data_IF_492368401871
#
_entry.id   IF_492368401871
#
_cell.length_a   1.000
_cell.length_b   1.000
_cell.length_c   1.000
_cell.angle_alpha   90.00
_cell.angle_beta   90.00
_cell.angle_gamma   90.00
#
_symmetry.space_group_name_H-M   'P 1'
#
loop_
_entity.id
_entity.type
_entity.pdbx_description
1 polymer ?
#
# COMPACT_ATOMS: atom_id res chain seq x y z
N UNK A 1 -5.54 -5.99 6.50
CA UNK A 1 -5.74 -7.08 5.24
C UNK A 1 -6.64 -8.01 5.57
N UNK A 2 -7.78 -8.45 4.87
CA UNK A 2 -7.93 -10.04 4.30
C UNK A 2 -6.74 -11.25 4.50
N UNK A 3 -5.59 -11.24 3.91
CA UNK A 3 -4.88 -12.31 4.16
C UNK A 3 -3.94 -12.35 5.49
N UNK A 4 -4.28 -11.35 6.54
CA UNK A 4 -3.48 -11.28 7.94
C UNK A 4 -4.46 -11.84 8.71
N UNK A 5 -5.63 -11.88 8.91
CA UNK A 5 -6.23 -12.32 9.83
C UNK A 5 -5.86 -13.59 10.24
N UNK A 6 -5.52 -14.64 9.41
CA UNK A 6 -5.39 -15.89 9.93
C UNK A 6 -3.84 -15.77 10.85
N UNK A 7 -2.99 -15.06 10.29
CA UNK A 7 -1.86 -14.90 10.75
C UNK A 7 -2.27 -14.45 12.36
N UNK A 8 -3.13 -13.26 12.82
CA UNK A 8 -3.15 -13.02 13.90
C UNK A 8 -3.87 -13.60 14.33
N UNK A 9 -5.10 -14.37 14.22
CA UNK A 9 -5.13 -16.03 14.99
C UNK A 9 -4.11 -17.14 15.99
N UNK A 10 -3.07 -17.42 15.17
CA UNK A 10 -2.09 -18.23 15.02
C UNK A 10 -1.17 -17.11 16.25
N UNK A 11 -0.90 -15.67 15.83
CA UNK A 11 -0.11 -15.21 17.04
C UNK A 11 -0.85 -14.59 18.31
N UNK A 12 -2.59 -14.46 18.32
CA UNK A 12 -3.09 -14.87 19.34
C UNK A 12 -3.01 -15.70 20.48
N UNK A 13 -3.24 -16.88 19.63
CA UNK A 13 -3.24 -18.76 19.96
C UNK A 13 -1.81 -18.67 20.93
N UNK A 14 -0.95 -18.22 19.93
CA UNK A 14 0.76 -18.57 20.44
C UNK A 14 0.90 -17.66 21.52
N UNK A 15 0.40 -16.57 22.01
CA UNK A 15 1.12 -15.76 22.59
C UNK A 15 -0.22 -14.92 23.61
N UNK A 16 -1.10 -15.50 23.77
CA UNK A 16 -2.64 -15.46 24.65
C UNK A 16 -3.45 -16.03 24.22
N UNK A 17 -3.26 -17.53 24.45
CA UNK A 17 -3.94 -18.71 24.33
C UNK A 17 -5.19 -18.47 25.04
N UNK A 18 -5.25 -17.92 26.38
CA UNK A 18 -6.69 -17.96 27.14
C UNK A 18 -7.22 -16.50 26.66
N UNK A 19 -7.51 -16.43 25.56
CA UNK A 19 -8.14 -15.22 24.59
C UNK A 19 -9.23 -16.26 24.11
N UNK A 20 -10.54 -15.72 23.95
CA UNK A 20 -11.38 -16.69 23.22
C UNK A 20 -11.10 -15.42 21.98
N UNK A 21 -10.92 -15.98 20.49
CA UNK A 21 -11.13 -15.05 19.40
C UNK A 21 -12.41 -15.73 18.26
N UNK A 22 -12.70 -14.43 17.80
CA UNK A 22 -13.84 -14.92 16.52
C UNK A 22 -13.49 -14.06 15.75
N UNK A 23 -13.72 -14.54 14.34
CA UNK A 23 -13.40 -13.94 13.24
C UNK A 23 -14.38 -13.96 12.71
N UNK A 24 -14.89 -12.42 12.56
CA UNK A 24 -15.89 -11.47 11.91
C UNK A 24 -15.45 -11.57 10.61
N UNK A 25 -15.73 -12.45 9.87
CA UNK A 25 -15.25 -12.71 8.07
C UNK A 25 -16.14 -13.57 7.62
N UNK A 26 -16.02 -13.09 5.76
CA UNK A 26 -16.75 -14.14 5.03
C UNK A 26 -18.25 -13.90 4.76
N UNK A 27 -19.27 -14.68 3.93
CA UNK A 27 -20.66 -14.46 3.64
C UNK A 27 -21.61 -14.58 5.22
N UNK A 28 -20.98 -15.71 6.08
CA UNK A 28 -22.21 -16.35 7.08
C UNK A 28 -21.99 -15.82 8.44
N UNK A 29 -21.38 -14.80 8.39
CA UNK A 29 -20.79 -13.85 9.29
C UNK A 29 -21.69 -13.03 10.67
N UNK A 30 -23.04 -12.88 9.41
CA UNK A 30 -24.22 -12.95 10.34
C UNK A 30 -24.59 -13.80 11.25
N UNK A 31 -24.42 -15.17 11.31
CA UNK A 31 -24.88 -16.21 12.27
C UNK A 31 -23.61 -15.78 13.48
N UNK A 32 -22.46 -14.84 13.25
CA UNK A 32 -21.22 -14.52 14.03
C UNK A 32 -22.09 -13.55 15.05
N UNK A 33 -22.51 -12.69 15.10
CA UNK A 33 -23.28 -11.32 15.76
C UNK A 33 -23.44 -11.90 17.16
N UNK A 34 -23.88 -13.06 17.28
CA UNK A 34 -23.94 -13.33 19.12
C UNK A 34 -22.68 -13.49 19.75
N UNK A 35 -22.15 -13.67 18.76
CA UNK A 35 -20.43 -14.34 19.50
C UNK A 35 -19.66 -12.89 19.79
N UNK A 36 -19.85 -11.87 19.15
CA UNK A 36 -19.09 -10.92 19.23
C UNK A 36 -18.98 -10.17 20.78
N UNK A 37 -19.99 -9.98 21.27
CA UNK A 37 -20.23 -9.93 22.79
C UNK A 37 -19.56 -10.45 23.92
N UNK A 38 -19.33 -11.95 23.72
CA UNK A 38 -18.87 -13.00 24.30
C UNK A 38 -17.28 -13.38 24.43
N UNK A 39 -16.49 -12.56 23.04
CA UNK A 39 -15.22 -12.82 21.96
C UNK A 39 -14.42 -12.20 23.42
N UNK A 40 -13.21 -12.21 23.36
CA UNK A 40 -12.62 -11.19 23.98
C UNK A 40 -11.64 -10.56 22.95
N UNK A 41 -11.39 -11.38 21.86
CA UNK A 41 -10.83 -10.56 21.02
C UNK A 41 -12.07 -10.66 19.39
N UNK A 42 -12.18 -9.91 18.74
CA UNK A 42 -12.95 -9.92 17.42
C UNK A 42 -11.84 -9.31 15.99
N UNK A 43 -11.53 -10.57 15.40
CA UNK A 43 -10.72 -10.21 14.53
C UNK A 43 -12.06 -9.91 12.90
N UNK A 44 -11.56 -8.64 12.59
CA UNK A 44 -12.43 -8.42 11.33
C UNK A 44 -11.50 -7.34 10.27
N UNK A 45 -12.23 -7.64 9.12
CA UNK A 45 -11.41 -6.49 7.75
C UNK A 45 -11.77 -5.58 7.99
N UNK A 46 -11.11 -4.02 7.03
CA UNK A 46 -12.00 -2.85 7.05
C UNK A 46 -12.79 -3.15 6.05
N UNK A 47 -12.57 -4.20 5.02
CA UNK A 47 -14.01 -4.39 4.35
C UNK A 47 -15.39 -4.68 4.73
N UNK A 48 -15.07 -5.55 5.60
CA UNK A 48 -16.38 -6.05 6.56
C UNK A 48 -16.69 -5.04 7.33
N UNK A 49 -15.83 -4.16 8.39
CA UNK A 49 -16.22 -3.22 9.07
C UNK A 49 -17.04 -2.44 8.30
N UNK A 50 -16.47 -1.98 7.26
CA UNK A 50 -17.25 -0.70 6.51
C UNK A 50 -18.95 -1.05 6.05
N UNK A 51 -19.06 -2.70 6.03
CA UNK A 51 -20.15 -2.77 5.35
C UNK A 51 -20.82 -3.30 6.86
N UNK A 52 -20.67 -3.31 7.73
CA UNK A 52 -21.28 -4.17 8.83
C UNK A 52 -21.29 -2.05 9.98
N UNK A 53 -21.00 -1.99 9.44
CA UNK A 53 -20.58 -0.69 10.69
C UNK A 53 -22.06 -0.29 11.74
N UNK A 54 -23.31 -0.04 10.95
CA UNK A 54 -24.41 -0.16 11.58
C UNK A 54 -24.52 -1.02 12.50
N UNK A 55 -23.88 -2.56 12.56
CA UNK A 55 -24.18 -3.04 13.73
C UNK A 55 -22.90 -2.82 14.92
N UNK A 56 -22.08 -2.79 14.51
CA UNK A 56 -20.45 -2.72 15.11
C UNK A 56 -20.43 -1.12 15.66
N UNK A 57 -21.02 -0.60 15.29
CA UNK A 57 -21.27 1.21 16.01
C UNK A 57 -21.96 1.23 16.71
N UNK A 58 -23.15 -0.06 17.33
CA UNK A 58 -23.79 -0.26 18.48
C UNK A 58 -23.03 -1.02 19.62
N UNK A 59 -21.71 -1.39 19.66
CA UNK A 59 -20.56 -1.99 20.42
C UNK A 59 -19.78 -1.33 21.08
N UNK A 60 -19.45 -1.20 22.33
CA UNK A 60 -18.20 -0.89 22.45
C UNK A 60 -17.39 -1.35 23.07
N UNK A 61 -16.14 -1.76 22.74
CA UNK A 61 -15.16 -2.01 22.60
C UNK A 61 -13.62 -1.34 23.66
N UNK A 62 -13.26 -2.54 24.40
CA UNK A 62 -12.07 -1.91 25.41
C UNK A 62 -10.94 -1.31 24.48
N UNK A 63 -9.98 -1.44 23.30
CA UNK A 63 -9.62 -1.34 23.00
C UNK A 63 -10.03 -1.38 20.87
N UNK A 64 -9.70 -0.77 20.87
CA UNK A 64 -9.55 -0.99 19.17
C UNK A 64 -8.37 -0.82 18.14
N UNK A 65 -7.60 -1.64 17.65
CA UNK A 65 -6.41 -1.59 17.10
C UNK A 65 -6.56 -2.02 15.49
N UNK A 66 -5.61 -0.82 14.92
CA UNK A 66 -5.88 -0.47 13.64
C UNK A 66 -4.83 -1.09 12.80
N UNK A 67 -4.77 -2.13 12.10
CA UNK A 67 -3.45 -2.66 11.17
C UNK A 67 -3.57 -2.20 10.22
N UNK A 68 -1.83 -1.63 9.40
CA UNK A 68 -2.20 -0.82 8.27
C UNK A 68 -2.87 0.17 8.29
N UNK A 69 -2.67 1.15 9.23
CA UNK A 69 -3.92 1.64 9.87
C UNK A 69 -3.31 3.14 8.62
N UNK A 70 -2.42 3.36 7.98
CA UNK A 70 -2.31 4.27 6.69
C UNK A 70 -3.33 3.99 5.59
N UNK A 71 -4.14 3.01 5.35
CA UNK A 71 -5.50 2.93 4.92
C UNK A 71 -6.50 3.63 5.56
N UNK A 72 -6.48 4.25 6.86
CA UNK A 72 -7.30 5.43 7.12
C UNK A 72 -6.87 6.74 6.63
N UNK A 73 -5.89 6.81 6.08
CA UNK A 73 -5.40 8.44 5.32
C UNK A 73 -6.28 9.50 4.77
N UNK A 74 -7.29 8.83 4.25
CA UNK A 74 -8.15 9.75 3.36
C UNK A 74 -9.19 9.93 4.83
N UNK A 75 -9.25 11.30 4.66
CA UNK A 75 -10.62 11.34 5.70
C UNK A 75 -12.10 11.19 5.15
N UNK A 76 -12.14 12.08 3.94
CA UNK A 76 -13.09 12.04 3.24
C UNK A 76 -13.46 10.67 2.84
N UNK A 77 -12.63 9.07 2.76
CA UNK A 77 -13.13 8.41 2.33
C UNK A 77 -14.59 7.35 3.23
N UNK A 78 -14.98 6.39 2.83
CA UNK A 78 -15.67 5.70 3.41
C UNK A 78 -15.33 4.88 4.54
N UNK A 79 -14.15 4.40 4.46
CA UNK A 79 -13.47 3.75 5.41
C UNK A 79 -13.22 4.68 6.56
N UNK A 80 -12.71 5.60 6.94
CA UNK A 80 -12.25 6.52 7.62
C UNK A 80 -13.35 6.62 8.21
N UNK A 81 -14.70 7.17 7.91
CA UNK A 81 -16.37 7.49 7.83
C UNK A 81 -16.29 6.55 8.71
N UNK A 82 -16.28 5.47 9.08
CA UNK A 82 -16.65 3.91 9.56
C UNK A 82 -16.32 3.29 10.10
N UNK A 83 -15.20 3.89 10.35
CA UNK A 83 -14.06 4.10 11.57
C UNK A 83 -14.15 4.77 12.85
N UNK A 84 -14.57 6.05 12.21
CA UNK A 84 -14.94 6.88 12.84
C UNK A 84 -16.40 6.41 14.32
N UNK A 85 -16.56 6.23 13.36
CA UNK A 85 -17.96 5.57 13.90
C UNK A 85 -18.34 4.14 15.32
N UNK A 86 -16.81 4.34 15.13
CA UNK A 86 -16.49 2.97 16.28
C UNK A 86 -16.37 3.12 17.35
N UNK A 87 -17.05 2.42 18.44
CA UNK A 87 -17.16 3.31 20.03
C UNK A 87 -15.71 1.96 20.54
N UNK A 88 -14.63 3.07 21.44
CA UNK A 88 -13.87 2.54 22.07
C UNK A 88 -13.53 3.42 23.18
N UNK A 89 -12.55 2.48 24.14
CA UNK A 89 -12.01 3.33 25.34
C UNK A 89 -11.19 2.95 24.27
N UNK A 90 -9.94 2.51 24.33
CA UNK A 90 -8.69 3.37 23.56
C UNK A 90 -8.61 2.60 22.03
N UNK A 91 -7.96 3.39 21.24
CA UNK A 91 -7.76 2.90 19.84
C UNK A 91 -6.33 2.88 19.60
N UNK A 92 -5.79 2.16 19.16
CA UNK A 92 -4.07 2.24 18.42
C UNK A 92 -3.88 1.85 16.87
N UNK A 93 -3.25 2.27 16.40
CA UNK A 93 -2.81 2.73 14.78
C UNK A 93 -1.37 1.78 14.82
N UNK A 94 -1.45 0.72 14.05
CA UNK A 94 -0.05 0.20 13.95
C UNK A 94 0.05 0.24 12.40
N UNK A 95 1.06 0.90 11.84
CA UNK A 95 1.85 1.08 11.09
C UNK A 95 3.16 1.26 10.34
N UNK A 96 3.61 0.36 9.29
CA UNK A 96 4.96 0.72 8.90
C UNK A 96 5.56 1.85 8.25
N UNK A 97 4.35 2.69 7.82
CA UNK A 97 4.69 3.61 7.08
C UNK A 97 3.66 4.87 7.98
N UNK A 98 3.75 5.51 9.28
CA UNK A 98 2.82 6.15 9.79
C UNK A 98 2.89 7.61 9.03
N UNK A 99 3.76 8.06 7.70
CA UNK A 99 3.07 9.19 7.04
C UNK A 99 3.76 8.79 5.53
N UNK A 100 3.36 8.51 4.69
CA UNK A 100 3.06 7.91 3.56
C UNK A 100 3.42 9.44 2.40
N UNK A 101 2.09 10.64 2.38
CA UNK A 101 2.20 11.32 1.41
C UNK A 101 1.97 12.72 2.15
N UNK A 102 1.59 12.88 3.38
CA UNK A 102 1.05 14.33 3.29
C UNK A 102 0.69 14.17 4.90
N UNK A 103 0.85 15.71 5.38
CA UNK A 103 0.51 15.84 6.61
C UNK A 103 -1.14 15.56 7.13
N UNK A 104 -1.96 15.46 6.04
CA UNK A 104 -3.06 14.96 5.86
C UNK A 104 -3.62 14.03 6.39
N UNK A 105 -2.68 13.06 5.66
CA UNK A 105 -2.47 11.41 6.39
C UNK A 105 -2.09 11.32 7.83
N UNK A 106 -1.15 12.07 8.40
CA UNK A 106 -1.07 11.89 9.85
C UNK A 106 -2.44 12.85 10.77
N UNK A 107 -2.85 13.74 10.29
CA UNK A 107 -3.76 14.29 10.93
C UNK A 107 -4.89 13.23 10.96
N UNK A 108 -5.47 12.32 10.00
CA UNK A 108 -6.41 11.46 9.73
C UNK A 108 -6.36 10.32 10.44
N UNK A 109 -5.03 9.87 10.57
CA UNK A 109 -5.10 8.67 11.47
C UNK A 109 -4.75 9.35 13.08
N UNK A 110 -4.35 10.29 13.37
CA UNK A 110 -4.10 11.17 14.45
C UNK A 110 -5.23 10.99 15.38
N UNK A 111 -6.21 11.93 14.19
CA UNK A 111 -7.72 12.51 14.79
C UNK A 111 -8.85 10.93 15.18
N UNK A 112 -8.17 9.92 14.45
CA UNK A 112 -9.14 8.61 14.61
C UNK A 112 -8.76 8.15 15.98
N UNK A 113 -7.37 8.02 16.30
CA UNK A 113 -6.88 7.67 17.69
C UNK A 113 -7.13 8.63 18.96
N UNK A 114 -6.59 9.95 18.86
CA UNK A 114 -7.07 10.55 19.95
C UNK A 114 -7.75 11.85 19.29
N UNK A 115 -9.07 11.77 19.13
CA UNK A 115 -10.18 12.48 18.76
C UNK A 115 -9.72 14.10 19.31
N UNK A 116 -9.91 15.15 18.43
CA UNK A 116 -9.30 16.25 18.91
C UNK A 116 -7.92 16.93 19.15
N UNK A 117 -7.02 16.10 19.16
CA UNK A 117 -5.58 16.58 19.60
C UNK A 117 -4.86 17.49 19.00
N UNK A 118 -5.32 17.44 17.85
CA UNK A 118 -4.92 18.30 16.66
C UNK A 118 -6.00 19.09 15.84
N UNK A 119 -7.33 18.97 16.62
CA UNK A 119 -8.20 20.40 16.39
C UNK A 119 -9.05 19.69 15.27
N UNK A 120 -9.80 20.47 14.86
CA UNK A 120 -10.41 20.35 12.98
C UNK A 120 -9.66 19.99 11.73
N UNK A 121 -9.89 19.69 10.71
CA UNK A 121 -8.82 19.20 9.92
C UNK A 121 -8.82 20.82 9.10
N UNK A 122 -9.60 21.75 9.16
CA UNK A 122 -9.47 23.54 8.79
C UNK A 122 -8.38 23.87 10.02
N UNK A 123 -8.50 23.66 11.01
CA UNK A 123 -7.94 24.23 12.13
C UNK A 123 -6.25 23.67 11.20
N UNK A 124 -6.20 22.62 11.46
CA UNK A 124 -4.71 21.78 11.07
C UNK A 124 -4.10 22.42 10.08
N UNK A 125 -4.84 22.03 8.86
CA UNK A 125 -4.52 23.16 7.98
C UNK A 125 -4.01 24.19 7.72
N UNK A 126 -4.52 25.15 8.49
CA UNK A 126 -4.52 26.33 8.48
C UNK A 126 -3.39 26.71 9.38
N UNK A 127 -3.13 25.63 10.95
CA UNK A 127 -2.22 26.18 11.74
C UNK A 127 -0.84 25.44 11.63
N UNK A 128 -1.14 24.38 10.74
CA UNK A 128 0.31 23.15 10.72
C UNK A 128 0.68 23.27 9.25
N UNK A 129 -0.09 22.91 8.59
CA UNK A 129 0.09 22.74 7.29
C UNK A 129 0.91 23.63 6.62
N UNK A 130 0.46 24.73 6.53
CA UNK A 130 0.58 25.77 5.70
C UNK A 130 1.94 26.70 6.54
N UNK A 131 1.95 26.88 7.75
CA UNK A 131 2.64 27.50 7.92
C UNK A 131 4.41 26.45 8.00
N UNK A 132 4.00 24.84 8.00
CA UNK A 132 4.78 24.06 7.55
C UNK A 132 5.82 24.31 6.40
N UNK A 133 4.93 24.21 5.34
CA UNK A 133 4.82 24.41 4.02
C UNK A 133 6.04 25.93 3.69
N UNK A 134 5.28 26.58 4.31
CA UNK A 134 5.90 28.22 4.51
C UNK A 134 7.42 28.91 5.00
N UNK A 135 7.70 27.48 6.56
CA UNK A 135 8.62 27.51 7.47
C UNK A 135 9.96 27.30 7.15
N UNK A 136 11.19 27.82 6.26
CA UNK A 136 12.22 27.29 6.08
C UNK A 136 13.14 26.97 7.05
N UNK A 137 12.81 27.42 8.27
CA UNK A 137 13.56 27.13 9.63
C UNK A 137 12.94 26.14 10.55
N UNK A 138 12.01 25.39 9.97
CA UNK A 138 11.45 24.21 10.27
C UNK A 138 10.97 24.14 11.65
N UNK A 139 10.70 25.46 12.75
CA UNK A 139 9.96 25.68 14.07
C UNK A 139 8.53 24.90 14.19
N UNK A 140 7.83 24.93 12.96
CA UNK A 140 6.67 24.18 13.00
C UNK A 140 6.46 22.86 12.94
N UNK A 141 7.61 22.65 12.20
CA UNK A 141 7.70 21.10 12.13
C UNK A 141 7.86 20.14 13.20
N UNK A 142 9.03 21.13 14.27
CA UNK A 142 8.95 20.65 15.15
C UNK A 142 8.02 20.61 16.32
N UNK A 143 7.03 21.98 16.81
CA UNK A 143 6.37 21.99 17.38
C UNK A 143 4.98 21.16 16.96
N UNK A 144 4.83 20.73 15.75
CA UNK A 144 3.99 19.58 16.06
C UNK A 144 4.82 18.57 16.13
N UNK A 145 5.89 17.66 16.24
CA UNK A 145 6.86 17.03 16.19
C UNK A 145 6.53 16.80 17.90
N UNK A 146 6.97 17.76 18.73
CA UNK A 146 6.72 17.74 20.21
C UNK A 146 5.42 17.63 20.85
N UNK A 147 4.62 17.79 19.49
CA UNK A 147 3.36 18.03 20.00
C UNK A 147 2.82 16.17 20.10
N UNK A 148 2.89 15.88 18.78
CA UNK A 148 2.21 14.30 19.05
C UNK A 148 3.45 12.90 19.33
N UNK A 149 4.90 13.39 19.81
CA UNK A 149 5.39 12.38 20.42
C UNK A 149 5.08 11.38 21.38
N UNK A 150 4.13 12.18 22.28
CA UNK A 150 4.03 11.86 23.59
C UNK A 150 3.44 9.98 22.99
N UNK A 151 2.16 9.96 21.80
CA UNK A 151 1.69 9.27 21.43
C UNK A 151 2.17 8.52 20.29
N UNK A 152 3.41 8.37 19.79
CA UNK A 152 3.64 7.84 18.67
C UNK A 152 5.04 7.06 19.19
N UNK A 153 4.95 6.16 19.05
CA UNK A 153 6.05 5.46 19.53
C UNK A 153 6.69 4.65 17.95
N UNK A 154 7.44 4.82 17.57
CA UNK A 154 8.53 3.96 16.22
C UNK A 154 9.90 3.48 16.63
N UNK A 155 10.07 2.39 16.07
CA UNK A 155 11.01 1.86 16.66
C UNK A 155 11.52 1.26 14.83
N UNK A 156 12.95 1.59 14.60
CA UNK A 156 13.25 0.86 13.06
C UNK A 156 13.77 -0.15 13.14
N UNK A 157 14.19 -1.07 12.12
CA UNK A 157 15.23 -2.83 12.15
C UNK A 157 16.30 -2.15 12.59
N UNK A 158 16.58 -1.23 12.07
CA UNK A 158 18.16 -0.91 12.81
C UNK A 158 18.71 -0.86 14.32
N UNK A 159 17.68 -0.24 14.94
CA UNK A 159 17.67 0.08 16.32
C UNK A 159 17.21 -1.55 17.19
N UNK A 160 16.67 -2.49 16.62
CA UNK A 160 16.10 -2.95 17.33
C UNK A 160 17.12 -4.47 16.98
N UNK A 161 17.10 -4.85 15.74
CA UNK A 161 17.71 -5.37 15.30
C UNK A 161 19.27 -5.71 14.84
N UNK A 162 20.00 -5.73 16.14
CA UNK A 162 21.30 -5.57 15.86
C UNK A 162 22.57 -6.97 14.92
N UNK A 163 21.58 -7.59 14.80
CA UNK A 163 22.33 -9.00 14.42
C UNK A 163 21.43 -8.99 13.31
N UNK A 164 20.49 -8.67 12.43
CA UNK A 164 20.48 -8.32 11.09
C UNK A 164 21.98 -7.32 9.75
N UNK A 165 22.08 -8.33 9.28
CA UNK A 165 22.83 -7.91 7.80
C UNK A 165 22.42 -6.91 7.19
N UNK A 166 23.66 -5.68 7.02
CA UNK A 166 23.06 -4.00 6.40
C UNK A 166 22.30 -4.62 4.66
N UNK A 167 21.70 -3.98 4.48
CA UNK A 167 20.34 -3.67 3.51
C UNK A 167 21.61 -2.69 2.72
N UNK A 168 21.65 -3.76 1.50
CA UNK A 168 22.37 -3.19 0.54
C UNK A 168 21.26 -2.84 -0.88
N UNK A 169 21.45 -1.72 -1.00
CA UNK A 169 20.06 -1.14 -2.22
C UNK A 169 21.24 -0.86 -3.83
N UNK A 170 20.70 -1.59 -4.88
CA UNK A 170 21.67 -1.67 -5.53
C UNK A 170 20.55 -0.63 -6.76
N UNK A 171 20.64 0.08 -7.59
CA UNK A 171 19.85 0.58 -8.79
C UNK A 171 20.39 0.26 -10.17
N UNK A 172 19.91 -0.61 -10.91
CA UNK A 172 20.14 -1.30 -12.23
C UNK A 172 19.33 -0.69 -12.86
N UNK A 173 20.51 -0.32 -13.78
CA UNK A 173 19.76 0.92 -15.03
C UNK A 173 19.54 -0.40 -16.25
N UNK A 174 18.50 -0.60 -17.43
CA UNK A 174 18.49 -1.44 -18.42
C UNK A 174 18.38 -0.27 -19.47
N UNK A 175 19.25 -0.32 -20.58
CA UNK A 175 18.95 -0.35 -22.07
C UNK A 175 18.01 -0.83 -22.39
N UNK A 176 16.97 -0.04 -23.31
CA UNK A 176 15.87 -0.96 -23.97
C UNK A 176 16.66 -1.53 -25.43
N UNK A 177 15.99 -2.77 -25.36
CA UNK A 177 16.14 -3.32 -26.94
C UNK A 177 16.13 -2.09 -28.02
N UNK A 178 16.72 -2.37 -29.20
CA UNK A 178 16.35 -1.63 -29.97
C UNK A 178 14.85 -1.91 -30.71
N UNK A 179 14.14 -2.92 -30.94
CA UNK A 179 13.11 -2.96 -31.63
C UNK A 179 11.57 -2.49 -30.36
N UNK A 180 12.38 -2.33 -29.23
CA UNK A 180 11.72 -1.79 -27.91
C UNK A 180 12.03 -0.49 -28.07
N UNK A 181 12.95 0.18 -27.97
CA UNK A 181 12.91 1.51 -28.10
C UNK A 181 12.23 2.57 -29.34
N UNK A 182 11.85 1.77 -30.50
CA UNK A 182 11.21 1.94 -31.85
C UNK A 182 9.50 2.03 -31.03
N UNK A 183 9.68 1.26 -30.13
CA UNK A 183 7.70 0.66 -29.97
C UNK A 183 7.54 2.02 -28.63
N UNK A 184 8.91 2.20 -28.01
CA UNK A 184 8.41 3.50 -26.81
C UNK A 184 8.82 4.52 -27.28
N UNK A 185 9.26 5.09 -28.10
CA UNK A 185 9.30 6.30 -28.81
C UNK A 185 7.91 6.76 -30.00
N UNK A 186 7.69 6.07 -30.68
CA UNK A 186 6.17 6.05 -31.23
C UNK A 186 4.97 6.34 -30.25
N UNK A 187 4.84 5.41 -28.99
CA UNK A 187 4.07 5.75 -28.22
C UNK A 187 4.30 6.93 -27.48
N UNK A 188 5.52 7.41 -26.99
CA UNK A 188 5.56 8.79 -26.58
C UNK A 188 5.15 9.61 -27.73
N UNK A 189 5.24 9.98 -28.64
CA UNK A 189 5.43 11.00 -29.90
C UNK A 189 3.61 11.09 -30.12
N UNK A 190 3.06 9.77 -29.88
CA UNK A 190 1.54 9.59 -30.13
C UNK A 190 0.78 9.85 -28.83
N UNK A 191 1.31 10.61 -27.58
CA UNK A 191 1.40 10.70 -26.54
C UNK A 191 1.44 12.27 -26.62
N UNK A 192 2.45 12.73 -26.87
CA UNK A 192 2.92 14.06 -26.97
C UNK A 192 2.27 14.93 -27.82
N UNK A 193 1.69 14.22 -29.25
CA UNK A 193 0.59 14.75 -30.00
C UNK A 193 -0.69 15.21 -29.72
N UNK A 194 -1.29 14.10 -28.82
CA UNK A 194 -2.39 14.01 -27.99
C UNK A 194 -2.68 15.18 -27.55
N UNK A 195 -1.38 15.29 -26.04
CA UNK A 195 -1.46 16.27 -25.05
C UNK A 195 -1.73 17.63 -26.02
N UNK A 196 -0.41 18.03 -27.11
CA UNK A 196 -0.57 19.27 -28.09
C UNK A 196 -1.71 19.35 -28.24
N UNK A 197 -2.51 18.40 -28.97
CA UNK A 197 -3.94 19.00 -29.38
C UNK A 197 -4.56 19.32 -28.58
N UNK A 198 -4.74 19.05 -27.03
CA UNK A 198 -6.12 18.73 -26.42
C UNK A 198 -5.83 20.30 -25.36
N UNK A 199 -4.45 20.81 -25.94
CA UNK A 199 -4.30 22.28 -24.94
C UNK A 199 -4.79 22.78 -25.92
N UNK A 200 -4.64 23.13 -27.01
CA UNK A 200 -5.21 23.97 -28.27
C UNK A 200 -6.99 23.68 -27.88
N UNK A 201 -7.81 23.09 -27.76
CA UNK A 201 -9.17 22.40 -27.08
C UNK A 201 -9.75 22.87 -26.05
N UNK A 202 -8.76 23.49 -25.48
CA UNK A 202 -9.54 23.58 -23.23
C UNK A 202 -10.48 22.77 -23.00
N UNK A 203 -9.75 21.54 -22.79
CA UNK A 203 -10.00 20.36 -22.00
C UNK A 203 -9.41 19.94 -20.86
N UNK A 204 -9.28 20.98 -19.43
CA UNK A 204 -8.65 20.52 -18.85
C UNK A 204 -8.54 18.98 -18.03
N UNK A 205 -10.01 18.45 -17.64
CA UNK A 205 -10.27 17.37 -16.66
C UNK A 205 -10.29 16.22 -17.51
N UNK A 206 -10.42 16.28 -19.08
CA UNK A 206 -9.79 14.59 -19.89
C UNK A 206 -8.05 14.36 -19.87
N UNK A 207 -7.75 15.83 -20.37
CA UNK A 207 -6.03 15.36 -20.21
C UNK A 207 -5.47 14.84 -18.42
N UNK A 208 -5.39 15.13 -17.66
CA UNK A 208 -5.06 14.58 -16.74
C UNK A 208 -5.15 13.15 -16.63
N UNK A 209 -6.30 12.20 -16.60
CA UNK A 209 -6.51 11.02 -16.38
C UNK A 209 -5.97 10.06 -18.43
N UNK A 210 -5.87 10.98 -19.73
CA UNK A 210 -5.05 10.26 -20.45
C UNK A 210 -3.84 10.18 -20.35
N UNK A 211 -3.11 11.77 -19.74
CA UNK A 211 -1.74 11.25 -19.55
C UNK A 211 -1.45 10.39 -18.23
N UNK A 212 -2.57 9.96 -17.21
CA UNK A 212 -1.68 8.89 -16.38
C UNK A 212 -1.83 7.26 -17.38
N UNK A 213 -2.92 7.28 -18.26
CA UNK A 213 -3.22 6.38 -18.78
C UNK A 213 -2.09 6.36 -19.69
N UNK A 214 -1.22 6.70 -20.15
CA UNK A 214 -0.10 7.25 -21.06
C UNK A 214 1.28 6.58 -20.32
N UNK A 215 0.89 7.42 -19.52
CA UNK A 215 2.10 7.08 -18.17
C UNK A 215 2.74 5.36 -17.63
N UNK A 216 1.04 4.71 -17.66
CA UNK A 216 1.18 3.49 -17.64
C UNK A 216 1.31 2.81 -18.84
N UNK A 217 1.15 3.01 -20.05
CA UNK A 217 1.44 2.48 -21.15
C UNK A 217 2.62 2.34 -21.54
N UNK A 218 3.54 3.65 -21.25
CA UNK A 218 5.12 3.74 -21.77
C UNK A 218 5.46 2.72 -20.53
N UNK A 219 4.96 3.01 -18.86
CA UNK A 219 5.92 2.13 -18.29
C UNK A 219 6.03 0.73 -18.74
N UNK A 220 5.08 -0.17 -18.95
CA UNK A 220 4.52 -1.16 -19.32
C UNK A 220 5.54 -1.84 -20.79
N UNK A 221 5.30 -0.81 -21.76
CA UNK A 221 6.52 -0.83 -22.96
C UNK A 221 7.80 -1.25 -22.37
N UNK A 222 8.69 -0.28 -21.02
CA UNK A 222 9.61 -0.33 -20.40
C UNK A 222 9.92 -1.53 -19.70
N UNK A 223 8.69 -2.00 -19.28
CA UNK A 223 8.55 -3.33 -18.84
C UNK A 223 9.02 -4.19 -19.76
N UNK A 224 7.90 -4.26 -20.86
CA UNK A 224 8.14 -5.19 -21.79
C UNK A 224 6.87 -5.03 -23.13
N UNK A 225 7.62 -4.32 -24.10
CA UNK A 225 6.58 -4.67 -25.14
C UNK A 225 4.86 -5.33 -25.07
N UNK A 226 5.62 -6.82 -24.95
CA UNK A 226 4.55 -7.58 -24.91
C UNK A 226 3.12 -7.42 -23.90
N UNK A 227 3.44 -6.24 -23.15
CA UNK A 227 2.08 -6.45 -22.25
C UNK A 227 1.16 -5.08 -22.91
N UNK A 228 1.78 -4.33 -23.69
CA UNK A 228 0.94 -3.94 -24.86
C UNK A 228 0.39 -3.98 -26.18
N UNK A 229 1.29 -4.66 -27.01
CA UNK A 229 1.33 -5.38 -28.00
C UNK A 229 1.63 -7.01 -27.94
N UNK A 230 0.45 -7.54 -27.94
CA UNK A 230 0.03 -9.20 -27.96
C UNK A 230 1.12 -9.99 -29.25
N UNK A 231 1.60 -9.28 -30.17
CA UNK A 231 2.55 -9.57 -31.34
C UNK A 231 3.70 -9.59 -31.64
N UNK A 232 4.50 -8.95 -30.30
CA UNK A 232 5.51 -8.59 -29.98
C UNK A 232 6.24 -9.85 -29.48
N UNK A 233 7.04 -9.83 -30.87
CA UNK A 233 8.27 -11.43 -30.63
C UNK A 233 9.78 -10.80 -30.24
N UNK A 234 9.83 -9.71 -30.08
CA UNK A 234 10.95 -9.15 -29.46
C UNK A 234 11.28 -9.43 -27.95
N UNK A 235 12.74 -8.93 -27.68
CA UNK A 235 12.91 -9.04 -26.13
C UNK A 235 12.71 -7.86 -25.64
N UNK A 236 12.94 -7.75 -24.59
CA UNK A 236 13.33 -6.67 -23.52
C UNK A 236 14.53 -6.63 -22.72
N UNK A 237 15.29 -5.48 -22.79
CA UNK A 237 16.38 -5.36 -22.13
C UNK A 237 16.20 -5.20 -20.79
N UNK A 238 15.36 -4.74 -20.13
CA UNK A 238 14.77 -4.91 -18.65
C UNK A 238 14.44 -6.54 -18.28
N UNK A 239 13.61 -7.21 -18.91
CA UNK A 239 13.55 -8.66 -18.91
C UNK A 239 14.60 -9.24 -19.24
N UNK A 240 16.13 -9.32 -19.77
CA UNK A 240 16.93 -10.10 -20.16
C UNK A 240 17.86 -9.84 -18.55
N UNK A 241 17.61 -8.46 -17.89
CA UNK A 241 18.39 -8.53 -17.13
C UNK A 241 18.33 -8.88 -15.50
N UNK A 242 16.71 -8.81 -15.76
CA UNK A 242 16.33 -9.23 -14.70
C UNK A 242 16.63 -10.72 -14.53
N UNK A 243 16.49 -11.80 -15.95
CA UNK A 243 16.90 -12.86 -15.97
C UNK A 243 18.66 -13.28 -15.49
N UNK A 244 18.90 -12.48 -16.05
CA UNK A 244 20.67 -12.80 -15.99
C UNK A 244 20.99 -12.47 -14.17
N UNK A 245 20.63 -11.57 -13.60
CA UNK A 245 20.41 -11.12 -11.81
C UNK A 245 19.59 -12.52 -11.59
N UNK A 246 18.87 -13.32 -11.65
CA UNK A 246 17.69 -14.25 -11.39
C UNK A 246 18.82 -15.23 -11.54
N UNK A 247 19.45 -15.62 -12.17
CA UNK A 247 20.32 -16.64 -12.86
C UNK A 247 21.66 -16.56 -11.57
N UNK A 248 22.23 -15.48 -11.88
CA UNK A 248 23.43 -15.35 -10.72
C UNK A 248 23.23 -15.76 -9.27
N UNK A 249 22.19 -15.47 -8.79
CA UNK A 249 21.41 -15.26 -7.44
C UNK A 249 20.76 -16.92 -6.30
N UNK A 250 20.19 -17.38 -7.77
CA UNK A 250 20.00 -18.72 -8.16
C UNK A 250 21.26 -19.90 -7.91
N UNK A 251 21.62 -19.94 -8.86
CA UNK A 251 23.34 -20.57 -9.08
C UNK A 251 23.85 -20.29 -7.18
N UNK A 252 24.07 -19.05 -7.03
CA UNK A 252 24.45 -19.38 -5.81
C UNK A 252 23.57 -19.88 -4.36
N UNK A 253 22.60 -20.08 -5.08
CA UNK A 253 21.69 -20.85 -3.58
C UNK A 253 20.63 -20.03 -3.15
N UNK A 254 20.41 -19.03 -3.34
CA UNK A 254 19.80 -18.04 -1.93
C UNK A 254 18.08 -18.31 -3.26
N UNK A 255 17.32 -17.53 -2.10
CA UNK A 255 15.84 -16.92 -2.84
C UNK A 255 15.58 -15.70 -3.09
N UNK A 256 14.95 -15.70 -4.04
CA UNK A 256 14.67 -14.47 -4.50
C UNK A 256 13.45 -14.47 -4.64
N UNK A 257 12.92 -12.87 -4.07
CA UNK A 257 11.39 -12.33 -4.28
C UNK A 257 11.20 -10.84 -5.44
N UNK A 258 10.54 -11.51 -6.80
CA UNK A 258 10.21 -10.66 -7.63
C UNK A 258 8.90 -9.72 -6.99
N UNK A 259 8.91 -8.48 -6.94
CA UNK A 259 7.87 -7.44 -7.32
C UNK A 259 7.65 -6.72 -8.57
N UNK A 260 6.54 -6.81 -8.66
CA UNK A 260 5.86 -5.88 -10.14
C UNK A 260 4.28 -5.21 -9.38
N UNK A 261 4.46 -4.12 -10.16
CA UNK A 261 2.60 -3.87 -10.26
C UNK A 261 1.83 -4.01 -11.37
N UNK A 262 2.36 -5.10 -12.25
CA UNK A 262 1.70 -5.41 -13.58
C UNK A 262 2.14 -6.72 -13.67
N UNK A 263 0.80 -8.00 -13.11
CA UNK A 263 0.19 -8.92 -12.90
C UNK A 263 0.87 -9.61 -14.24
N UNK A 264 1.00 -8.67 -15.17
CA UNK A 264 0.94 -9.22 -16.57
C UNK A 264 2.39 -10.00 -16.76
N UNK A 265 3.22 -8.67 -16.15
CA UNK A 265 4.73 -9.40 -16.38
C UNK A 265 5.24 -10.09 -15.48
N UNK A 266 4.21 -10.70 -13.97
CA UNK A 266 4.62 -11.06 -13.64
C UNK A 266 4.64 -12.74 -13.77
N UNK A 267 3.21 -13.09 -14.34
CA UNK A 267 3.31 -14.25 -15.41
C UNK A 267 3.83 -14.61 -16.75
N UNK A 268 4.53 -12.98 -17.41
CA UNK A 268 5.77 -13.58 -18.19
C UNK A 268 6.86 -14.01 -17.49
N UNK A 269 7.64 -13.52 -16.15
CA UNK A 269 8.43 -13.89 -15.47
C UNK A 269 8.06 -15.14 -15.30
N UNK A 270 7.03 -15.69 -14.39
CA UNK A 270 6.89 -16.87 -14.11
C UNK A 270 6.95 -17.81 -15.74
N UNK A 271 6.35 -17.61 -16.44
CA UNK A 271 6.39 -18.39 -18.06
C UNK A 271 8.00 -19.14 -18.24
N UNK A 272 9.33 -17.71 -18.06
CA UNK A 272 10.33 -18.33 -18.85
C UNK A 272 11.21 -18.91 -17.54
N UNK A 273 10.72 -18.43 -16.28
CA UNK A 273 11.49 -19.16 -14.88
C UNK A 273 10.77 -20.88 -15.12
N UNK A 274 9.62 -21.18 -15.78
CA UNK A 274 9.90 -22.38 -15.69
C UNK A 274 10.40 -23.23 -17.35
N UNK A 275 10.22 -22.50 -18.14
CA UNK A 275 11.33 -23.17 -19.35
C UNK A 275 12.81 -23.23 -19.05
N UNK A 276 13.35 -22.18 -17.80
CA UNK A 276 14.56 -22.70 -17.10
C UNK A 276 14.66 -23.44 -15.84
N UNK A 277 13.61 -24.42 -15.80
CA UNK A 277 13.26 -25.18 -14.61
C UNK A 277 13.20 -24.57 -13.63
N UNK A 278 13.25 -23.79 -13.09
CA UNK A 278 13.19 -23.25 -11.77
C UNK A 278 11.91 -22.89 -11.16
N UNK A 279 12.36 -23.84 -9.75
CA UNK A 279 10.37 -23.88 -9.07
C UNK A 279 10.55 -22.46 -8.21
N UNK A 280 9.42 -22.12 -8.82
CA UNK A 280 8.82 -20.76 -7.86
C UNK A 280 7.38 -21.17 -7.34
N UNK A 281 6.65 -19.67 -6.56
CA UNK A 281 5.74 -19.64 -6.31
C UNK A 281 5.29 -18.16 -6.78
N UNK A 282 3.90 -17.95 -7.09
CA UNK A 282 3.03 -16.83 -7.73
C UNK A 282 1.99 -16.44 -6.56
N UNK A 283 2.10 -14.92 -6.40
CA UNK A 283 1.24 -14.45 -5.36
C UNK A 283 0.57 -13.12 -6.14
N UNK A 284 -0.62 -13.62 -6.50
CA UNK A 284 -1.26 -11.96 -6.78
C UNK A 284 -2.90 -11.76 -6.10
N UNK A 285 -3.64 -10.39 -6.50
CA UNK A 285 -4.52 -10.38 -5.81
C UNK A 285 -5.51 -11.44 -6.26
N UNK A 286 -5.38 -12.20 -7.12
CA UNK A 286 -6.69 -13.37 -7.06
C UNK A 286 -6.09 -15.13 -6.95
N UNK A 287 -5.06 -14.75 -6.13
CA UNK A 287 -4.58 -15.86 -5.24
C UNK A 287 -5.24 -16.00 -3.69
N UNK A 288 -6.31 -17.36 -3.82
CA UNK A 288 -6.79 -17.56 -2.69
C UNK A 288 -6.24 -18.00 -1.36
#
# INVERSE_FOLDING_TARGET
>A
PASLIHNWRNELRKFAPQLTVTIYAGTNRIDLRSYLQRSDVVLITYHTLRNDIDILSRLTFGIVVADEAQMLKNPGSQLHQAMMRIQGRCFWALSGTPIENSLTDLWAVMNWVNRGLLGSQRFFRDHFIRPILADVEGRMSEALRKLIAPYILRRTKEEVLADLPDLTAELVVCEPEEEQRKVYEEEQSRVRNYILSERENQGELRSDFMVLKALIRLRQIANHPRLVETGYEGNSGKFSEVFRMLGEVIASGHKVLVFSSFVKYLKMVAEETMVRGWKYAMLTGLTA
#
